data_IF_546898579879
#
_entry.id   IF_546898579879
#
_cell.length_a   1.000
_cell.length_b   1.000
_cell.length_c   1.000
_cell.angle_alpha   90.00
_cell.angle_beta   90.00
_cell.angle_gamma   90.00
#
_symmetry.space_group_name_H-M   'P 1'
#
loop_
_entity.id
_entity.type
_entity.pdbx_description
1 polymer ?
#
# COMPACT_ATOMS: atom_id res chain seq x y z
N UNK A 1 -22.32 -18.62 29.42
CA UNK A 1 -22.18 -19.73 29.44
C UNK A 1 -23.68 -20.43 29.46
N UNK A 2 -23.94 -21.05 27.63
CA UNK A 2 -24.74 -21.53 27.23
C UNK A 2 -24.54 -22.85 27.52
N UNK A 3 -25.38 -23.40 28.72
CA UNK A 3 -25.19 -24.90 28.43
C UNK A 3 -25.99 -25.30 27.42
N UNK A 4 -25.64 -25.91 26.49
CA UNK A 4 -26.73 -27.24 25.06
C UNK A 4 -27.10 -27.72 25.38
N UNK A 5 -28.75 -27.76 25.63
CA UNK A 5 -29.04 -28.85 26.35
C UNK A 5 -29.21 -29.64 25.00
N UNK A 6 -28.30 -30.86 24.97
CA UNK A 6 -28.45 -31.59 23.79
C UNK A 6 -29.38 -32.38 24.22
N UNK A 7 -29.79 -32.82 23.31
CA UNK A 7 -31.50 -33.80 23.79
C UNK A 7 -30.72 -35.26 23.96
N UNK A 8 -31.38 -35.68 24.90
CA UNK A 8 -31.55 -37.09 25.61
C UNK A 8 -31.37 -37.94 24.60
N UNK A 9 -31.77 -38.25 23.52
CA UNK A 9 -32.04 -38.85 22.42
C UNK A 9 -30.55 -39.31 21.44
N UNK A 10 -29.35 -38.46 22.15
CA UNK A 10 -28.49 -38.49 21.22
C UNK A 10 -27.54 -40.22 21.67
N UNK A 11 -28.12 -40.44 23.50
CA UNK A 11 -27.15 -41.42 23.74
C UNK A 11 -28.56 -42.47 24.17
N UNK A 12 -28.07 -43.81 24.40
CA UNK A 12 -28.58 -44.82 24.35
C UNK A 12 -28.08 -45.02 25.79
N UNK A 13 -29.09 -46.17 25.93
CA UNK A 13 -28.80 -47.10 27.65
C UNK A 13 -29.32 -48.59 27.13
N UNK A 14 -28.03 -49.59 28.40
CA UNK A 14 -28.31 -51.00 28.27
C UNK A 14 -28.96 -51.20 29.65
N UNK A 15 -29.86 -52.34 29.52
CA UNK A 15 -30.31 -53.33 30.83
C UNK A 15 -29.70 -54.18 30.71
N UNK A 16 -29.13 -54.67 31.49
CA UNK A 16 -28.51 -56.41 31.24
C UNK A 16 -27.92 -56.60 29.99
N UNK A 17 -26.64 -55.63 29.50
CA UNK A 17 -26.52 -55.62 27.73
C UNK A 17 -27.36 -55.22 26.77
N UNK A 18 -28.30 -55.62 26.71
CA UNK A 18 -29.55 -55.10 25.73
C UNK A 18 -29.89 -53.48 26.06
N UNK A 19 -29.90 -53.37 24.57
CA UNK A 19 -30.40 -51.94 24.04
C UNK A 19 -31.97 -51.31 24.80
N UNK A 20 -31.81 -50.51 25.70
CA UNK A 20 -33.31 -50.38 26.27
C UNK A 20 -33.71 -48.86 26.08
N UNK A 21 -33.55 -48.31 24.79
CA UNK A 21 -33.89 -47.14 24.34
C UNK A 21 -33.32 -45.98 24.43
N UNK A 22 -33.24 -44.82 23.98
CA UNK A 22 -32.82 -43.65 24.22
C UNK A 22 -33.05 -43.29 25.09
N UNK A 23 -31.79 -42.37 26.17
CA UNK A 23 -31.27 -41.84 27.32
C UNK A 23 -32.87 -40.98 27.68
N UNK A 24 -33.39 -41.19 28.68
CA UNK A 24 -34.62 -40.26 29.31
C UNK A 24 -35.82 -40.98 28.62
N UNK A 25 -35.93 -42.35 28.81
CA UNK A 25 -36.53 -43.18 28.61
C UNK A 25 -36.75 -44.39 29.78
N UNK A 26 -37.87 -44.69 30.05
CA UNK A 26 -37.91 -45.84 31.38
C UNK A 26 -39.04 -47.33 31.02
N UNK A 27 -38.20 -48.17 31.85
CA UNK A 27 -38.09 -49.23 31.07
C UNK A 27 -39.62 -49.69 32.95
N UNK A 28 -40.47 -50.15 32.31
CA UNK A 28 -41.70 -50.46 33.53
C UNK A 28 -41.72 -52.40 33.33
N UNK A 29 -41.97 -52.61 34.94
CA UNK A 29 -42.87 -54.00 35.08
C UNK A 29 -41.22 -54.86 35.20
N UNK A 30 -40.48 -54.45 36.01
CA UNK A 30 -38.48 -55.19 35.87
C UNK A 30 -39.23 -55.97 36.93
N UNK A 31 -38.99 -56.80 37.41
CA UNK A 31 -38.98 -58.08 38.02
C UNK A 31 -38.29 -58.24 38.79
N UNK A 32 -38.07 -58.28 40.67
CA UNK A 32 -36.83 -58.08 41.48
C UNK A 32 -35.75 -59.07 40.91
N UNK A 33 -34.70 -58.48 41.46
CA UNK A 33 -33.18 -58.77 40.58
C UNK A 33 -32.10 -57.92 40.32
N UNK A 34 -31.11 -58.31 40.27
CA UNK A 34 -29.97 -57.84 39.63
C UNK A 34 -30.09 -56.90 38.25
N UNK A 35 -29.86 -56.10 37.96
CA UNK A 35 -30.16 -55.32 36.84
C UNK A 35 -28.20 -54.46 36.69
N UNK A 36 -27.88 -54.40 35.41
CA UNK A 36 -27.07 -53.30 35.07
C UNK A 36 -27.09 -52.31 34.57
N UNK A 37 -26.98 -51.07 34.26
CA UNK A 37 -27.11 -50.29 33.44
C UNK A 37 -26.08 -49.30 33.18
N UNK A 38 -25.92 -49.15 31.73
CA UNK A 38 -24.92 -48.49 31.23
C UNK A 38 -25.41 -47.59 30.27
N UNK A 39 -24.87 -46.15 30.21
CA UNK A 39 -24.97 -45.45 28.39
C UNK A 39 -24.00 -45.39 28.07
N UNK A 40 -24.93 -45.79 26.52
CA UNK A 40 -23.93 -46.36 25.49
C UNK A 40 -24.30 -44.84 23.94
N UNK A 41 -23.12 -44.85 22.71
CA UNK A 41 -23.59 -44.13 21.62
C UNK A 41 -22.98 -42.68 22.17
N UNK A 42 -23.39 -41.65 21.79
CA UNK A 42 -23.15 -40.44 22.24
C UNK A 42 -22.45 -39.64 21.05
N UNK A 43 -22.13 -38.42 21.19
CA UNK A 43 -21.58 -37.93 20.13
C UNK A 43 -20.13 -37.91 20.65
N UNK A 44 -18.98 -37.77 19.42
CA UNK A 44 -17.72 -38.23 19.14
C UNK A 44 -17.08 -36.88 20.26
N UNK A 45 -17.66 -35.84 20.48
CA UNK A 45 -17.07 -34.59 21.11
C UNK A 45 -17.53 -34.29 22.65
N UNK A 46 -17.90 -35.31 23.44
CA UNK A 46 -18.53 -35.64 24.69
C UNK A 46 -17.79 -36.74 25.51
N UNK A 47 -17.57 -36.82 26.41
CA UNK A 47 -17.25 -37.81 27.55
C UNK A 47 -18.10 -37.65 28.99
N UNK A 48 -17.97 -38.72 29.29
CA UNK A 48 -18.67 -39.04 30.77
C UNK A 48 -18.10 -38.74 31.41
N UNK A 49 -18.86 -37.66 32.89
CA UNK A 49 -18.14 -37.26 33.80
C UNK A 49 -18.62 -38.16 35.19
N UNK A 50 -20.11 -38.56 35.16
CA UNK A 50 -20.65 -39.14 36.20
C UNK A 50 -21.87 -39.61 36.02
N UNK A 51 -22.01 -40.84 36.65
CA UNK A 51 -23.23 -41.75 37.10
C UNK A 51 -23.49 -41.36 38.86
N UNK A 52 -25.04 -41.41 38.62
CA UNK A 52 -25.65 -41.06 40.26
C UNK A 52 -26.78 -41.84 40.15
N UNK A 53 -27.37 -42.81 40.88
CA UNK A 53 -28.61 -43.52 40.94
C UNK A 53 -29.67 -43.10 42.52
N UNK A 54 -31.15 -42.74 42.44
CA UNK A 54 -31.72 -43.17 43.30
C UNK A 54 -33.10 -43.49 43.25
N UNK A 55 -33.22 -43.52 44.43
CA UNK A 55 -34.72 -44.66 44.81
C UNK A 55 -34.68 -46.01 44.71
N UNK A 56 -33.51 -46.62 45.33
CA UNK A 56 -33.13 -47.65 46.26
C UNK A 56 -31.96 -47.57 47.29
N UNK A 57 -32.45 -48.63 47.88
CA UNK A 57 -31.07 -48.18 49.58
C UNK A 57 -29.34 -48.15 49.05
N UNK A 58 -29.22 -47.29 49.87
CA UNK A 58 -27.56 -47.14 48.96
C UNK A 58 -26.99 -48.06 49.08
N UNK A 59 -26.82 -49.01 49.34
CA UNK A 59 -25.84 -50.36 49.74
C UNK A 59 -26.37 -51.04 48.63
N UNK A 60 -27.53 -50.89 47.80
CA UNK A 60 -28.00 -51.96 47.05
C UNK A 60 -27.89 -51.48 45.67
N UNK A 61 -26.95 -50.40 45.54
CA UNK A 61 -26.56 -49.92 44.15
C UNK A 61 -24.91 -49.79 44.28
N UNK A 62 -24.17 -50.49 43.28
CA UNK A 62 -22.67 -50.03 43.08
C UNK A 62 -22.36 -49.69 41.85
N UNK A 63 -22.17 -48.26 42.11
CA UNK A 63 -21.61 -47.85 40.47
C UNK A 63 -20.00 -47.65 40.50
N UNK A 64 -19.85 -48.30 39.18
CA UNK A 64 -18.24 -48.91 38.85
C UNK A 64 -18.33 -48.10 37.47
N UNK A 65 -17.08 -46.75 37.33
CA UNK A 65 -17.08 -46.13 36.28
C UNK A 65 -18.43 -45.92 35.83
N UNK A 66 -18.61 -45.79 34.22
CA UNK A 66 -19.92 -45.44 33.67
C UNK A 66 -21.18 -46.86 34.15
N UNK A 67 -20.87 -47.24 34.55
CA UNK A 67 -21.98 -48.97 34.52
C UNK A 67 -22.59 -48.48 36.60
N UNK A 68 -23.70 -48.84 36.25
CA UNK A 68 -24.88 -48.79 38.20
C UNK A 68 -25.47 -50.44 37.93
N UNK A 69 -24.87 -51.21 38.81
CA UNK A 69 -25.60 -52.31 38.61
C UNK A 69 -26.30 -52.09 40.21
N UNK A 70 -27.61 -52.23 40.50
CA UNK A 70 -28.54 -52.24 41.19
C UNK A 70 -29.44 -53.74 41.65
N UNK A 71 -29.24 -54.01 42.49
CA UNK A 71 -30.20 -54.74 43.17
C UNK A 71 -31.83 -54.42 43.05
N UNK A 72 -32.87 -54.92 42.74
CA UNK A 72 -34.05 -54.10 42.45
C UNK A 72 -34.78 -54.89 43.44
N UNK A 73 -35.76 -54.20 44.21
CA UNK A 73 -36.92 -55.10 44.67
C UNK A 73 -37.96 -54.49 44.28
N UNK A 74 -39.18 -55.24 44.64
CA UNK A 74 -40.56 -54.97 44.60
C UNK A 74 -40.85 -53.47 45.37
N UNK A 75 -41.70 -53.03 43.97
CA UNK A 75 -42.21 -51.42 44.55
C UNK A 75 -40.70 -50.56 44.19
N UNK A 76 -40.12 -50.72 44.00
CA UNK A 76 -39.13 -49.76 43.78
C UNK A 76 -38.93 -49.18 42.50
N UNK A 77 -39.10 -47.53 42.55
CA UNK A 77 -38.56 -47.09 41.03
C UNK A 77 -37.23 -46.17 40.95
N UNK A 78 -36.44 -47.02 40.48
CA UNK A 78 -34.43 -45.95 40.61
C UNK A 78 -34.65 -45.13 39.26
N UNK A 79 -33.68 -44.18 39.76
CA UNK A 79 -33.71 -43.15 38.61
C UNK A 79 -31.98 -42.98 38.44
N UNK A 80 -31.43 -43.31 37.43
CA UNK A 80 -29.91 -43.37 37.22
C UNK A 80 -29.71 -42.02 36.47
N UNK A 81 -28.89 -41.05 36.78
CA UNK A 81 -28.83 -40.03 35.87
C UNK A 81 -27.24 -39.78 35.45
N UNK A 82 -26.60 -39.86 34.03
CA UNK A 82 -25.78 -39.63 33.55
C UNK A 82 -25.05 -38.15 33.38
N UNK A 83 -24.30 -37.83 33.51
CA UNK A 83 -23.70 -36.69 32.73
C UNK A 83 -22.89 -36.79 31.99
N UNK A 84 -22.80 -36.29 31.04
CA UNK A 84 -21.53 -36.24 29.45
C UNK A 84 -21.26 -34.45 30.07
N UNK A 85 -19.75 -34.42 29.51
CA UNK A 85 -19.49 -32.75 29.36
C UNK A 85 -18.74 -32.76 27.94
N UNK A 86 -18.70 -31.41 27.06
CA UNK A 86 -18.48 -31.28 26.13
C UNK A 86 -16.68 -31.46 26.13
N UNK A 87 -15.88 -32.29 25.56
CA UNK A 87 -14.75 -31.68 25.01
C UNK A 87 -13.96 -30.87 24.67
N UNK A 88 -12.74 -30.50 25.21
CA UNK A 88 -12.01 -29.37 24.84
C UNK A 88 -11.12 -29.70 24.09
N UNK A 89 -10.30 -28.63 23.44
CA UNK A 89 -9.21 -28.56 22.47
C UNK A 89 -8.41 -27.20 22.93
N UNK A 90 -7.64 -27.09 21.99
CA UNK A 90 -6.99 -25.50 22.09
C UNK A 90 -7.25 -24.74 20.70
N UNK A 91 -7.65 -23.48 20.87
CA UNK A 91 -7.37 -22.70 19.55
C UNK A 91 -6.17 -21.66 19.75
N UNK A 92 -5.17 -21.65 18.93
CA UNK A 92 -3.92 -21.04 18.75
C UNK A 92 -4.21 -19.62 17.20
N UNK A 93 -3.88 -18.76 17.97
CA UNK A 93 -4.04 -17.55 17.00
C UNK A 93 -2.24 -17.02 16.59
N UNK A 94 -1.83 -17.27 16.05
CA UNK A 94 0.06 -16.43 15.31
C UNK A 94 -0.65 -15.10 14.52
N UNK A 95 0.46 -14.25 14.82
CA UNK A 95 0.64 -13.52 14.37
C UNK A 95 1.67 -13.31 13.54
N UNK A 96 2.19 -12.64 12.71
CA UNK A 96 3.63 -12.31 11.57
C UNK A 96 3.43 -11.06 11.00
N UNK A 97 4.37 -10.18 11.05
CA UNK A 97 4.52 -8.78 10.79
C UNK A 97 5.24 -9.04 10.03
N UNK A 98 5.06 -8.38 8.69
CA UNK A 98 6.73 -8.38 7.99
C UNK A 98 7.23 -6.87 7.29
N UNK A 99 8.21 -6.00 7.17
CA UNK A 99 8.53 -4.90 7.35
C UNK A 99 9.90 -4.57 6.29
N UNK A 100 9.24 -5.59 5.08
CA UNK A 100 10.41 -5.43 4.23
C UNK A 100 10.03 -4.29 3.16
N UNK A 101 9.46 -3.08 3.50
CA UNK A 101 9.46 -2.21 2.55
C UNK A 101 9.51 -0.82 3.77
N UNK A 102 10.00 -1.11 5.01
CA UNK A 102 10.17 0.31 5.71
C UNK A 102 9.02 0.21 7.27
N UNK A 103 8.11 -0.96 6.95
CA UNK A 103 6.97 -0.49 8.06
C UNK A 103 7.93 -0.86 9.52
N UNK A 104 6.74 -0.31 10.45
CA UNK A 104 7.35 -0.02 11.47
C UNK A 104 6.39 -0.52 12.47
N UNK A 105 5.36 -1.66 11.82
CA UNK A 105 3.78 -1.84 13.56
C UNK A 105 4.77 -3.19 13.64
N UNK A 106 4.60 -3.44 14.78
CA UNK A 106 4.74 -4.75 15.73
C UNK A 106 3.80 -5.65 15.91
N UNK A 107 3.81 -7.06 16.59
CA UNK A 107 2.03 -7.58 16.49
C UNK A 107 1.17 -6.97 17.31
N UNK A 108 1.46 -6.43 18.47
CA UNK A 108 0.68 -5.95 19.43
C UNK A 108 0.06 -4.56 18.96
N UNK A 109 -0.25 -4.37 17.69
CA UNK A 109 -0.65 -2.91 17.13
C UNK A 109 -1.72 -3.58 16.26
N UNK A 110 -1.66 -4.86 16.37
CA UNK A 110 -2.69 -5.20 15.68
C UNK A 110 -3.99 -6.33 16.37
N UNK A 111 -4.65 -6.25 16.16
CA UNK A 111 -5.92 -6.97 17.27
C UNK A 111 -6.83 -7.97 15.84
N UNK A 112 -7.73 -8.49 16.73
CA UNK A 112 -8.53 -9.99 16.22
C UNK A 112 -9.54 -10.22 16.92
N UNK A 113 -10.45 -10.99 15.97
CA UNK A 113 -11.92 -11.28 16.33
C UNK A 113 -12.08 -13.08 16.68
N UNK A 114 -12.56 -13.35 17.42
CA UNK A 114 -12.96 -15.17 17.20
C UNK A 114 -14.63 -15.00 17.05
N UNK A 115 -15.27 -14.89 15.53
CA UNK A 115 -16.76 -15.00 15.47
C UNK A 115 -16.97 -13.52 15.88
N UNK A 116 -17.96 -13.62 16.79
CA UNK A 116 -18.54 -12.61 17.10
C UNK A 116 -17.97 -11.63 18.48
N UNK A 117 -17.18 -12.55 19.47
CA UNK A 117 -16.52 -11.71 20.20
C UNK A 117 -15.70 -10.20 19.94
N UNK A 118 -15.52 -10.03 21.33
CA UNK A 118 -14.47 -8.43 21.36
C UNK A 118 -14.24 -8.53 20.43
N UNK A 119 -13.25 -7.95 20.28
CA UNK A 119 -11.63 -7.29 19.92
C UNK A 119 -10.82 -7.49 20.73
N UNK A 120 -9.88 -8.44 20.79
CA UNK A 120 -8.69 -8.95 21.33
C UNK A 120 -7.03 -8.41 20.83
N UNK A 121 -6.29 -8.03 21.15
CA UNK A 121 -5.17 -7.62 20.88
C UNK A 121 -3.94 -8.59 21.34
N UNK A 122 -3.00 -9.09 19.68
CA UNK A 122 -1.84 -9.91 20.08
C UNK A 122 -1.30 -9.12 20.82
N UNK A 123 -0.80 -10.87 21.64
CA UNK A 123 0.14 -10.46 22.98
C UNK A 123 1.60 -11.46 22.25
N UNK A 124 2.99 -10.08 22.31
CA UNK A 124 3.98 -10.63 21.82
C UNK A 124 4.77 -11.75 21.99
N UNK A 125 4.82 -12.75 20.80
CA UNK A 125 5.50 -14.22 21.47
C UNK A 125 7.02 -14.41 21.42
N UNK A 126 7.30 -14.22 22.82
CA UNK A 126 9.15 -14.11 22.94
C UNK A 126 9.62 -12.52 22.90
N UNK A 127 11.12 -12.95 22.68
CA UNK A 127 11.94 -11.42 22.12
C UNK A 127 11.40 -11.07 21.01
N UNK A 128 10.80 -11.57 19.76
CA UNK A 128 10.44 -10.70 18.40
C UNK A 128 8.94 -10.51 18.38
N UNK A 129 9.20 -8.96 18.52
CA UNK A 129 7.99 -8.15 18.38
C UNK A 129 7.16 -8.40 17.14
N UNK A 130 7.61 -8.82 16.39
CA UNK A 130 6.71 -8.96 14.91
C UNK A 130 6.37 -10.14 14.93
N UNK A 131 6.10 -10.92 16.08
CA UNK A 131 5.57 -12.35 15.79
C UNK A 131 4.76 -11.99 17.03
N UNK A 132 3.30 -12.39 17.08
CA UNK A 132 2.25 -12.86 18.27
C UNK A 132 1.82 -14.11 18.38
N UNK A 133 1.14 -14.60 19.98
CA UNK A 133 0.45 -15.47 19.83
C UNK A 133 -0.77 -15.42 21.04
N UNK A 134 -1.88 -15.74 20.98
CA UNK A 134 -2.54 -16.30 21.65
C UNK A 134 -3.43 -17.69 21.80
N UNK A 135 -3.26 -17.87 22.88
CA UNK A 135 -3.85 -19.07 23.07
C UNK A 135 -5.52 -19.34 24.07
N UNK A 136 -6.55 -20.05 23.67
CA UNK A 136 -7.36 -20.63 23.66
C UNK A 136 -7.96 -21.80 24.07
N UNK A 137 -8.72 -21.80 25.31
CA UNK A 137 -9.06 -23.63 25.86
C UNK A 137 -11.02 -23.09 24.82
N UNK A 138 -10.96 -24.19 23.93
CA UNK A 138 -12.36 -23.85 23.38
C UNK A 138 -13.02 -25.25 22.92
N UNK A 139 -14.39 -25.09 22.70
CA UNK A 139 -15.03 -26.73 23.24
C UNK A 139 -14.77 -27.30 21.91
N UNK A 140 -14.05 -28.57 21.85
CA UNK A 140 -14.39 -29.18 20.29
C UNK A 140 -15.70 -29.78 19.79
N UNK A 141 -15.07 -29.89 18.45
CA UNK A 141 -16.05 -30.03 17.74
C UNK A 141 -16.82 -28.59 17.20
N UNK A 142 -16.78 -27.78 17.35
CA UNK A 142 -17.15 -26.45 17.16
C UNK A 142 -16.43 -25.65 15.63
N UNK A 143 -17.26 -25.08 15.14
CA UNK A 143 -16.65 -24.17 13.95
C UNK A 143 -15.88 -23.05 14.69
N UNK A 144 -15.03 -22.17 14.49
CA UNK A 144 -14.61 -21.18 14.77
C UNK A 144 -13.88 -20.19 13.29
N UNK A 145 -14.42 -19.15 13.14
CA UNK A 145 -14.03 -18.33 12.21
C UNK A 145 -13.00 -17.09 13.13
N UNK A 146 -11.32 -16.68 12.85
CA UNK A 146 -10.97 -15.40 13.54
C UNK A 146 -10.73 -14.67 11.71
N UNK A 147 -10.74 -13.09 11.97
CA UNK A 147 -10.66 -12.10 11.56
C UNK A 147 -9.78 -11.32 11.82
N UNK A 148 -8.90 -10.62 11.34
CA UNK A 148 -8.56 -9.86 11.77
C UNK A 148 -9.12 -8.03 12.30
N UNK A 149 -8.91 -7.34 12.56
CA UNK A 149 -9.68 -6.43 12.94
C UNK A 149 -8.93 -4.87 11.85
N UNK A 150 -9.83 -4.09 11.32
CA UNK A 150 -8.89 -3.64 9.97
C UNK A 150 -8.37 -3.81 9.54
N UNK A 151 -8.28 -5.29 8.87
CA UNK A 151 -7.57 -6.13 7.43
C UNK A 151 -7.53 -4.56 6.46
N UNK A 152 -6.24 -5.39 5.98
CA UNK A 152 -5.70 -4.41 4.69
C UNK A 152 -5.78 -3.15 4.65
N UNK A 153 -5.39 -2.54 6.00
CA UNK A 153 -5.35 -1.31 6.49
C UNK A 153 -4.15 -0.62 6.87
N UNK A 154 -4.17 0.86 6.56
CA UNK A 154 -2.75 1.43 7.20
C UNK A 154 -1.33 0.83 6.23
N UNK A 155 -1.58 1.05 5.10
CA UNK A 155 -0.51 0.38 4.32
C UNK A 155 -0.09 -1.02 4.88
N UNK A 156 -0.59 -1.80 5.10
CA UNK A 156 -0.62 -3.12 4.95
C UNK A 156 -1.11 -4.17 4.82
N UNK A 157 -0.72 -5.29 4.20
CA UNK A 157 -2.20 -6.00 3.35
C UNK A 157 -2.15 -7.73 4.43
N UNK A 158 -3.47 -8.14 4.97
CA UNK A 158 -3.41 -9.34 5.73
C UNK A 158 -4.08 -10.50 4.93
N UNK A 159 -3.32 -11.59 5.37
CA UNK A 159 -3.20 -13.01 5.08
C UNK A 159 -3.60 -13.81 6.14
N UNK A 160 -4.30 -15.02 5.29
CA UNK A 160 -4.78 -15.85 6.49
C UNK A 160 -4.65 -17.48 6.52
N UNK A 161 -4.03 -18.01 6.95
CA UNK A 161 -3.94 -19.78 7.09
C UNK A 161 -4.86 -20.77 7.89
N UNK A 162 -5.52 -21.39 7.39
CA UNK A 162 -6.44 -21.82 8.06
C UNK A 162 -6.84 -20.94 9.41
N UNK A 163 -7.97 -19.43 9.26
CA UNK A 163 -8.45 -18.77 10.15
C UNK A 163 -10.64 -19.12 9.90
N UNK A 164 -10.76 -19.83 8.74
CA UNK A 164 -11.87 -19.76 8.69
C UNK A 164 -12.44 -21.59 8.99
N UNK A 165 -13.76 -21.65 9.52
CA UNK A 165 -14.37 -22.39 9.68
C UNK A 165 -13.64 -23.91 10.34
N UNK A 166 -12.69 -23.14 11.22
CA UNK A 166 -11.64 -24.14 11.74
C UNK A 166 -12.31 -24.85 13.16
N UNK A 167 -12.24 -26.43 13.16
CA UNK A 167 -13.37 -27.15 14.10
C UNK A 167 -11.29 -27.73 15.02
N UNK A 168 -12.02 -27.27 16.38
CA UNK A 168 -10.95 -27.86 17.50
C UNK A 168 -11.17 -29.22 17.60
N UNK A 169 -9.88 -29.72 17.56
CA UNK A 169 -9.68 -31.15 17.58
C UNK A 169 -9.94 -31.53 19.31
N UNK A 170 -10.35 -32.49 19.99
CA UNK A 170 -10.59 -33.20 21.11
C UNK A 170 -9.35 -33.78 21.73
N UNK A 171 -8.90 -32.70 22.55
CA UNK A 171 -7.55 -33.00 23.40
C UNK A 171 -6.13 -32.21 22.53
N UNK A 172 -6.57 -31.99 21.38
CA UNK A 172 -5.62 -31.66 20.18
C UNK A 172 -5.28 -29.68 20.26
N UNK A 173 -4.86 -29.59 19.52
CA UNK A 173 -4.79 -28.23 18.88
C UNK A 173 -4.67 -28.19 17.51
N UNK A 174 -5.30 -26.82 17.40
CA UNK A 174 -5.29 -26.09 15.26
C UNK A 174 -4.98 -24.72 16.19
N UNK A 175 -3.99 -24.20 14.68
CA UNK A 175 -3.60 -23.02 14.64
C UNK A 175 -4.19 -22.12 13.27
N UNK A 176 -4.66 -21.09 13.79
CA UNK A 176 -5.03 -20.06 12.50
C UNK A 176 -3.65 -19.00 12.54
N UNK A 177 -2.73 -18.79 11.74
CA UNK A 177 -1.81 -17.75 11.01
C UNK A 177 -2.57 -16.57 10.07
N UNK A 178 -2.05 -15.16 10.72
CA UNK A 178 -2.74 -14.12 10.39
C UNK A 178 -1.03 -13.76 10.27
N UNK A 179 -0.75 -12.67 8.52
CA UNK A 179 0.58 -12.29 8.21
C UNK A 179 -0.05 -10.97 7.93
N UNK A 180 0.69 -9.88 8.15
CA UNK A 180 0.37 -8.77 7.73
C UNK A 180 1.75 -8.09 7.11
N UNK A 181 1.84 -7.52 5.87
CA UNK A 181 3.09 -7.47 5.34
C UNK A 181 2.47 -5.56 5.18
N UNK A 182 3.72 -5.24 4.90
CA UNK A 182 3.90 -3.91 4.67
C UNK A 182 4.19 -3.29 3.05
N UNK A 183 2.96 -2.52 2.56
CA UNK A 183 2.92 -2.12 1.31
C UNK A 183 4.16 -1.00 0.87
N UNK A 184 4.70 -1.48 0.21
CA UNK A 184 6.21 -0.57 -0.39
C UNK A 184 5.71 0.56 -0.86
N UNK A 185 6.21 1.75 -0.48
CA UNK A 185 5.77 2.85 -0.73
C UNK A 185 5.85 3.62 -2.40
N UNK A 186 5.38 4.45 -3.56
CA UNK A 186 6.25 4.88 -4.63
C UNK A 186 6.63 5.76 -4.70
N UNK A 187 7.24 6.28 -4.97
CA UNK A 187 7.41 7.56 -5.59
C UNK A 187 7.60 8.06 -7.35
N UNK A 188 7.12 8.51 -8.25
CA UNK A 188 7.59 8.73 -9.83
C UNK A 188 7.59 10.15 -9.38
N UNK A 189 8.70 10.23 -10.32
CA UNK A 189 9.89 11.32 -10.68
C UNK A 189 9.36 11.82 -12.33
N UNK A 190 8.77 12.71 -12.69
CA UNK A 190 8.48 12.79 -13.92
C UNK A 190 9.05 14.29 -14.24
N UNK A 191 10.26 14.49 -15.31
CA UNK A 191 10.97 15.53 -15.85
C UNK A 191 10.68 15.86 -17.15
N UNK A 192 10.25 17.04 -17.42
CA UNK A 192 10.07 18.06 -18.53
C UNK A 192 10.63 18.57 -19.18
N UNK A 193 11.15 18.83 -20.51
CA UNK A 193 12.20 19.76 -21.16
C UNK A 193 11.80 20.21 -22.19
N UNK A 194 11.41 21.27 -22.15
CA UNK A 194 10.69 22.31 -23.23
C UNK A 194 11.88 22.89 -23.93
N UNK A 195 12.01 22.69 -25.32
CA UNK A 195 13.13 23.02 -26.38
C UNK A 195 12.13 24.11 -27.34
N UNK A 196 11.55 24.76 -27.15
CA UNK A 196 10.87 25.95 -27.38
C UNK A 196 11.43 27.22 -28.50
N UNK A 197 12.70 27.56 -27.64
CA UNK A 197 13.72 28.08 -28.33
C UNK A 197 14.95 28.26 -28.73
N UNK A 198 14.58 27.13 -29.26
CA UNK A 198 16.34 26.49 -30.56
C UNK A 198 17.08 25.28 -29.25
N UNK A 199 16.72 25.47 -28.23
CA UNK A 199 17.30 24.14 -27.44
C UNK A 199 17.34 22.55 -27.75
N UNK A 200 18.40 21.93 -27.27
CA UNK A 200 18.90 20.22 -27.84
C UNK A 200 18.56 19.67 -26.28
N UNK A 201 18.34 20.04 -25.21
CA UNK A 201 18.90 19.17 -24.58
C UNK A 201 17.68 18.10 -23.96
N UNK A 202 18.60 16.67 -23.48
CA UNK A 202 17.93 15.12 -23.01
C UNK A 202 18.20 15.22 -21.90
N UNK A 203 17.32 14.12 -21.21
CA UNK A 203 17.42 13.94 -19.86
C UNK A 203 18.90 13.50 -19.48
N UNK A 204 19.61 12.94 -20.60
CA UNK A 204 21.00 12.51 -20.36
C UNK A 204 21.70 14.01 -19.55
N UNK A 205 21.40 15.04 -20.36
CA UNK A 205 21.84 16.65 -19.56
C UNK A 205 21.46 17.08 -18.58
N UNK A 206 21.01 16.48 -17.59
CA UNK A 206 20.36 17.01 -16.48
C UNK A 206 20.47 15.27 -15.56
N UNK A 207 21.40 16.31 -14.29
CA UNK A 207 21.60 15.35 -13.50
C UNK A 207 20.82 15.33 -12.27
N UNK A 208 19.69 14.67 -12.38
CA UNK A 208 18.44 14.71 -11.47
C UNK A 208 18.70 13.47 -9.84
N UNK A 209 19.25 13.84 -8.81
CA UNK A 209 19.03 13.30 -7.80
C UNK A 209 18.11 13.20 -6.66
N UNK A 210 18.05 12.20 -6.10
CA UNK A 210 16.83 11.58 -4.90
C UNK A 210 18.21 11.46 -3.92
N UNK A 211 18.01 12.41 -2.77
CA UNK A 211 18.79 12.30 -1.65
C UNK A 211 20.54 11.89 -1.80
N UNK A 212 20.74 12.85 -3.12
CA UNK A 212 22.09 12.77 -3.80
C UNK A 212 22.48 11.57 -4.21
N UNK A 213 21.87 10.45 -4.74
CA UNK A 213 21.79 9.49 -5.59
C UNK A 213 20.97 10.03 -6.93
N UNK A 214 22.10 9.89 -8.20
CA UNK A 214 21.30 9.85 -9.68
C UNK A 214 20.42 8.68 -10.16
N UNK A 215 19.42 9.59 -9.95
CA UNK A 215 18.21 8.90 -10.72
C UNK A 215 18.20 8.26 -12.30
N UNK A 216 17.40 7.31 -12.68
CA UNK A 216 17.44 6.85 -14.04
C UNK A 216 16.23 7.58 -14.47
N UNK A 217 16.31 7.60 -15.94
CA UNK A 217 14.79 7.59 -16.90
C UNK A 217 14.41 7.03 -17.89
N UNK A 218 13.28 6.73 -18.03
CA UNK A 218 12.44 5.84 -19.23
C UNK A 218 13.25 6.78 -20.25
N UNK A 219 12.08 6.00 -21.65
CA UNK A 219 12.66 6.72 -23.20
C UNK A 219 11.36 8.39 -22.51
N UNK A 220 11.46 8.98 -23.61
CA UNK A 220 10.94 10.53 -23.37
C UNK A 220 9.64 10.42 -24.39
N UNK A 221 8.50 10.84 -23.83
CA UNK A 221 7.74 11.22 -24.62
C UNK A 221 7.16 12.65 -25.32
N UNK A 222 7.32 12.91 -26.45
CA UNK A 222 7.71 14.28 -26.99
C UNK A 222 6.12 14.62 -27.73
N UNK A 223 5.70 15.59 -26.94
CA UNK A 223 4.43 16.63 -27.43
C UNK A 223 4.59 17.68 -27.44
N UNK A 224 4.55 18.25 -29.10
CA UNK A 224 5.30 19.60 -29.36
C UNK A 224 6.68 19.56 -29.19
N UNK A 225 6.65 20.73 -28.14
CA UNK A 225 8.63 21.27 -27.98
C UNK A 225 8.76 20.73 -26.92
N UNK A 226 7.72 19.79 -25.83
CA UNK A 226 8.10 19.48 -24.82
C UNK A 226 8.29 17.86 -24.79
N UNK A 227 9.23 17.16 -24.10
CA UNK A 227 9.80 15.60 -23.87
C UNK A 227 9.93 15.65 -22.62
N UNK A 228 8.50 14.93 -22.26
CA UNK A 228 8.11 14.05 -21.12
C UNK A 228 9.32 13.11 -20.38
N UNK A 229 9.68 13.12 -19.66
CA UNK A 229 10.42 11.92 -19.09
C UNK A 229 10.36 11.10 -17.82
N UNK A 230 10.15 10.10 -17.58
CA UNK A 230 9.35 9.18 -16.08
C UNK A 230 10.77 8.17 -15.33
N UNK A 231 10.96 8.56 -13.97
CA UNK A 231 11.32 7.63 -13.44
C UNK A 231 10.73 7.06 -12.56
N UNK A 232 10.69 5.96 -11.64
CA UNK A 232 10.54 5.04 -10.22
C UNK A 232 11.55 4.82 -9.76
N UNK A 233 12.19 5.72 -8.92
CA UNK A 233 12.92 4.58 -8.16
C UNK A 233 12.54 3.84 -6.91
N UNK A 234 13.28 3.18 -6.66
CA UNK A 234 12.69 2.11 -5.16
C UNK A 234 12.99 2.68 -4.22
N UNK A 235 12.10 3.19 -3.61
CA UNK A 235 11.72 3.71 -2.08
C UNK A 235 10.69 3.27 -1.31
N UNK A 236 11.60 3.03 0.19
CA UNK A 236 11.21 2.56 1.29
C UNK A 236 10.36 3.54 2.32
N UNK A 237 9.36 3.43 3.24
CA UNK A 237 8.48 3.46 4.39
C UNK A 237 9.15 4.49 4.83
N UNK A 238 9.05 5.33 6.16
CA UNK A 238 9.53 5.75 6.82
C UNK A 238 11.20 6.58 6.85
N UNK A 239 11.27 6.57 5.51
CA UNK A 239 12.62 7.28 5.13
C UNK A 239 12.19 8.87 4.74
N UNK A 240 12.95 9.58 4.80
CA UNK A 240 12.71 10.81 4.49
C UNK A 240 13.81 11.14 3.09
N UNK A 241 12.94 11.50 1.71
CA UNK A 241 13.77 11.94 0.59
C UNK A 241 13.34 13.47 0.33
N UNK A 242 14.56 13.50 -0.55
CA UNK A 242 14.83 14.91 -1.63
C UNK A 242 14.99 14.96 -2.46
N UNK A 243 14.47 15.68 -3.55
CA UNK A 243 14.70 16.12 -5.01
C UNK A 243 15.71 17.29 -5.49
N UNK A 244 16.39 16.90 -5.88
CA UNK A 244 17.42 17.98 -6.27
C UNK A 244 17.99 17.41 -8.03
N UNK A 245 18.32 18.74 -8.77
CA UNK A 245 18.33 19.25 -10.00
C UNK A 245 20.14 20.18 -10.02
N UNK A 246 21.05 19.69 -10.79
CA UNK A 246 21.78 20.40 -11.35
C UNK A 246 21.41 21.36 -12.46
N UNK A 247 22.09 23.07 -12.17
CA UNK A 247 21.88 23.70 -13.31
C UNK A 247 22.07 23.70 -14.04
N UNK A 248 21.64 23.37 -15.61
CA UNK A 248 21.87 23.42 -16.92
C UNK A 248 22.22 24.55 -17.78
N UNK A 249 23.52 25.22 -18.35
CA UNK A 249 23.30 26.63 -18.78
C UNK A 249 22.37 26.43 -20.31
N UNK A 250 21.74 27.53 -20.37
CA UNK A 250 20.74 27.81 -21.56
C UNK A 250 19.50 27.45 -20.74
N UNK A 251 19.05 26.38 -19.75
CA UNK A 251 17.73 26.21 -19.27
C UNK A 251 17.24 26.75 -18.21
N UNK A 252 16.15 27.33 -17.35
CA UNK A 252 16.01 27.88 -16.67
C UNK A 252 15.00 26.84 -16.22
N UNK A 253 15.66 26.78 -15.00
CA UNK A 253 14.69 25.46 -14.31
C UNK A 253 13.51 25.54 -13.15
N UNK A 254 12.20 25.51 -13.40
CA UNK A 254 10.94 24.98 -13.04
C UNK A 254 11.18 24.86 -11.38
N UNK A 255 10.12 25.17 -10.73
CA UNK A 255 9.68 24.71 -9.22
C UNK A 255 9.68 23.30 -8.87
N UNK A 256 10.26 22.47 -8.49
CA UNK A 256 9.44 21.22 -8.11
C UNK A 256 8.03 21.11 -7.56
N UNK A 257 7.25 20.60 -8.03
CA UNK A 257 5.85 20.03 -7.31
C UNK A 257 5.67 18.51 -7.28
N UNK A 258 5.47 18.36 -5.80
CA UNK A 258 5.56 17.23 -5.42
C UNK A 258 3.45 17.09 -4.92
N UNK A 259 2.90 15.97 -5.42
CA UNK A 259 1.59 15.55 -4.60
C UNK A 259 1.31 14.33 -4.55
N UNK A 260 0.53 14.05 -3.65
CA UNK A 260 -0.09 12.40 -2.94
C UNK A 260 -0.84 11.93 -4.07
N UNK A 261 -1.11 11.01 -4.81
CA UNK A 261 -1.65 10.32 -5.99
C UNK A 261 -3.21 9.64 -4.73
N UNK A 262 -3.83 10.65 -4.34
CA UNK A 262 -5.14 9.90 -3.32
C UNK A 262 -6.34 9.75 -4.72
N UNK A 263 -7.00 8.37 -4.59
CA UNK A 263 -8.33 8.15 -5.27
C UNK A 263 -9.05 9.17 -5.87
N UNK A 264 -9.07 10.31 -5.16
CA UNK A 264 -10.03 11.61 -5.65
C UNK A 264 -9.73 12.88 -5.38
N UNK A 265 -8.32 12.99 -5.12
CA UNK A 265 -7.86 14.44 -4.54
C UNK A 265 -6.39 14.08 -5.12
N UNK A 266 -5.78 15.43 -5.46
CA UNK A 266 -3.94 15.52 -5.56
C UNK A 266 -4.15 16.34 -4.15
N UNK A 267 -3.37 15.69 -3.79
CA UNK A 267 -2.57 16.41 -2.51
C UNK A 267 -0.90 17.31 -2.18
N UNK A 268 -0.70 18.55 -2.43
CA UNK A 268 0.29 19.07 -2.63
C UNK A 268 1.43 18.42 -1.39
N UNK A 269 2.97 18.29 -1.30
CA UNK A 269 3.29 17.78 -0.64
C UNK A 269 4.72 18.23 -0.63
N UNK A 270 5.32 19.43 0.85
CA UNK A 270 6.43 20.28 0.49
C UNK A 270 7.62 18.91 0.21
N UNK A 271 8.95 19.58 -0.37
CA UNK A 271 10.30 18.81 0.30
C UNK A 271 11.28 19.43 1.23
N UNK A 272 11.76 18.11 2.00
CA UNK A 272 11.62 17.17 1.98
C UNK A 272 10.68 16.26 2.31
N UNK A 273 10.26 15.55 2.08
CA UNK A 273 8.82 14.73 2.82
C UNK A 273 9.67 12.77 2.75
N UNK A 274 8.54 12.66 3.75
CA UNK A 274 8.79 11.12 4.59
C UNK A 274 7.86 10.17 3.78
N UNK A 275 7.79 8.93 3.26
CA UNK A 275 7.13 8.52 2.71
C UNK A 275 6.26 7.07 3.46
N UNK A 276 4.93 7.46 3.93
CA UNK A 276 4.37 6.22 4.57
C UNK A 276 4.07 4.80 3.73
N UNK A 277 3.62 3.71 4.15
CA UNK A 277 3.48 2.29 3.86
C UNK A 277 2.53 2.72 3.04
N UNK A 278 2.84 2.04 1.69
CA UNK A 278 1.82 2.11 0.78
C UNK A 278 1.29 3.26 -0.38
N UNK A 279 1.79 4.63 0.33
CA UNK A 279 1.67 5.91 0.12
C UNK A 279 2.19 6.22 -1.38
N UNK A 280 1.87 6.68 -2.66
CA UNK A 280 1.69 7.12 -3.87
C UNK A 280 2.10 8.44 -3.77
N UNK A 281 3.38 8.85 -4.41
CA UNK A 281 3.72 10.52 -4.52
C UNK A 281 4.21 10.70 -6.20
N UNK A 282 3.82 11.71 -6.60
CA UNK A 282 4.59 11.98 -7.99
C UNK A 282 4.76 13.33 -8.01
N UNK A 283 5.81 13.88 -8.05
CA UNK A 283 6.93 14.81 -7.87
C UNK A 283 7.03 15.24 -10.03
N UNK A 284 7.27 16.55 -9.82
CA UNK A 284 7.15 16.98 -11.03
C UNK A 284 8.35 18.29 -11.39
N UNK A 285 9.42 18.46 -12.16
CA UNK A 285 10.10 19.47 -12.68
C UNK A 285 10.01 19.93 -14.39
N UNK A 286 10.17 20.94 -14.49
CA UNK A 286 10.21 21.54 -16.18
C UNK A 286 11.16 22.61 -16.14
N UNK A 287 12.34 22.01 -17.11
CA UNK A 287 13.33 22.57 -17.65
C UNK A 287 12.82 23.66 -18.84
N UNK A 288 13.09 24.42 -19.13
CA UNK A 288 12.57 25.47 -20.63
C UNK A 288 13.62 26.22 -20.73
N UNK A 289 14.18 26.22 -22.66
CA UNK A 289 15.48 26.63 -22.58
C UNK A 289 15.12 28.48 -22.68
N UNK A 290 16.07 28.57 -22.15
CA UNK A 290 16.27 29.89 -22.27
C UNK A 290 16.19 31.26 -23.91
N UNK A 291 15.73 31.79 -24.24
CA UNK A 291 15.64 32.49 -25.40
C UNK A 291 16.72 32.97 -25.30
N UNK A 292 17.28 32.98 -26.75
CA UNK A 292 18.46 33.99 -26.77
C UNK A 292 18.07 35.10 -27.09
N UNK A 293 19.17 36.44 -27.35
CA UNK A 293 18.96 38.05 -27.67
C UNK A 293 19.72 38.22 -28.26
N UNK A 294 19.20 38.82 -29.33
CA UNK A 294 19.88 39.97 -30.52
C UNK A 294 19.34 41.21 -30.61
N UNK A 295 20.30 41.95 -30.23
CA UNK A 295 19.89 43.32 -31.12
C UNK A 295 20.99 43.89 -32.07
N UNK A 296 20.10 44.69 -32.91
CA UNK A 296 20.67 45.04 -34.09
C UNK A 296 20.79 46.61 -33.94
N UNK A 297 21.73 47.65 -33.98
CA UNK A 297 22.28 48.35 -33.77
C UNK A 297 22.91 49.34 -35.05
N UNK A 298 21.98 50.23 -35.04
CA UNK A 298 22.82 51.24 -37.04
C UNK A 298 23.63 52.17 -36.33
N UNK A 299 24.76 52.43 -36.66
CA UNK A 299 25.76 53.78 -36.53
C UNK A 299 25.57 54.05 -37.70
N UNK A 300 25.72 55.74 -37.91
CA UNK A 300 25.63 56.53 -39.37
C UNK A 300 26.97 57.58 -38.47
N UNK A 301 27.74 57.65 -39.69
CA UNK A 301 28.96 58.81 -39.69
C UNK A 301 28.62 59.88 -40.58
N UNK A 302 28.58 60.91 -39.84
CA UNK A 302 28.19 62.10 -40.60
C UNK A 302 29.86 63.04 -41.21
N UNK A 303 30.57 62.43 -41.31
CA UNK A 303 32.23 62.84 -41.47
C UNK A 303 32.41 64.22 -42.52
N UNK A 304 31.40 63.74 -43.79
CA UNK A 304 31.59 64.82 -45.00
C UNK A 304 30.55 65.49 -45.35
N UNK A 305 29.58 66.19 -44.52
CA UNK A 305 28.65 66.54 -44.97
C UNK A 305 27.20 65.72 -45.19
N UNK A 306 27.24 64.49 -44.56
CA UNK A 306 26.01 63.73 -45.20
C UNK A 306 24.91 64.12 -43.75
N UNK A 307 23.54 63.85 -44.09
CA UNK A 307 22.40 63.99 -43.11
C UNK A 307 21.98 62.60 -42.65
N UNK A 308 21.90 61.48 -42.99
CA UNK A 308 21.36 60.26 -42.75
C UNK A 308 21.43 60.45 -41.37
N UNK A 309 20.16 59.81 -41.02
CA UNK A 309 19.79 59.26 -39.54
C UNK A 309 19.77 57.53 -39.66
N UNK A 310 19.80 57.32 -38.24
CA UNK A 310 19.98 55.40 -38.40
C UNK A 310 18.53 54.67 -38.73
N UNK A 311 17.64 55.50 -38.43
CA UNK A 311 16.48 55.45 -39.26
C UNK A 311 15.92 55.47 -40.43
N UNK A 312 16.98 56.18 -41.42
CA UNK A 312 17.15 55.50 -43.06
C UNK A 312 17.35 54.16 -43.76
N UNK A 313 17.67 53.41 -42.68
CA UNK A 313 18.33 52.16 -42.81
C UNK A 313 17.55 51.13 -42.24
N UNK A 314 16.93 50.04 -42.64
CA UNK A 314 16.39 49.12 -42.15
C UNK A 314 17.16 47.82 -42.17
N UNK A 315 17.45 47.33 -40.83
CA UNK A 315 18.70 46.36 -40.36
C UNK A 315 17.34 44.93 -40.39
N UNK A 316 17.87 43.88 -40.86
CA UNK A 316 17.27 42.57 -40.98
C UNK A 316 18.22 41.20 -40.48
N UNK A 317 17.94 40.46 -39.59
CA UNK A 317 18.34 39.24 -39.44
C UNK A 317 17.76 38.07 -39.37
N UNK A 318 17.99 37.08 -40.67
CA UNK A 318 17.09 36.30 -41.27
C UNK A 318 17.92 35.01 -41.15
N UNK A 319 16.80 34.07 -40.47
CA UNK A 319 16.96 32.21 -40.16
C UNK A 319 15.78 31.98 -39.50
N UNK A 320 16.64 30.59 -38.83
CA UNK A 320 15.11 29.86 -37.90
C UNK A 320 14.08 30.89 -37.67
N UNK A 321 14.48 32.35 -37.14
CA UNK A 321 13.27 33.07 -37.01
C UNK A 321 13.60 34.49 -37.36
N UNK A 322 12.98 35.73 -37.24
CA UNK A 322 13.72 36.98 -38.39
C UNK A 322 12.83 38.00 -37.62
N UNK A 323 14.42 38.79 -37.30
CA UNK A 323 13.67 40.33 -37.21
C UNK A 323 13.90 41.26 -38.13
N UNK A 324 13.46 42.49 -37.80
CA UNK A 324 13.74 43.75 -38.51
C UNK A 324 13.53 45.27 -38.03
N UNK A 325 14.04 46.08 -38.24
CA UNK A 325 13.83 47.12 -37.65
C UNK A 325 14.69 48.61 -38.49
N UNK A 326 13.81 49.66 -38.50
CA UNK A 326 14.55 50.78 -39.11
C UNK A 326 15.31 51.59 -38.08
N UNK A 327 16.63 51.97 -38.37
CA UNK A 327 17.67 52.03 -37.49
C UNK A 327 18.17 51.28 -36.25
N UNK A 328 17.80 50.46 -35.89
CA UNK A 328 17.57 49.05 -35.01
C UNK A 328 16.81 48.16 -34.84
N UNK A 329 16.80 47.03 -33.79
CA UNK A 329 15.29 46.06 -33.41
C UNK A 329 16.17 45.26 -32.84
N UNK A 330 15.34 44.65 -31.41
CA UNK A 330 15.86 43.62 -30.57
C UNK A 330 14.71 42.39 -30.50
N UNK A 331 15.13 41.30 -30.47
CA UNK A 331 14.61 40.33 -30.44
C UNK A 331 13.39 40.07 -29.59
N UNK A 332 12.41 39.47 -29.27
CA UNK A 332 11.58 38.78 -28.04
C UNK A 332 11.55 37.77 -28.00
N UNK A 333 10.86 37.40 -26.87
CA UNK A 333 10.74 35.80 -25.81
C UNK A 333 11.50 34.96 -26.77
N UNK A 334 10.14 34.91 -28.05
CA UNK A 334 10.03 34.03 -28.98
C UNK A 334 11.20 33.36 -29.85
N UNK A 335 12.31 34.43 -30.15
CA UNK A 335 13.38 34.49 -30.51
C UNK A 335 14.36 33.12 -30.38
N UNK A 336 14.47 32.18 -31.70
CA UNK A 336 15.32 31.04 -31.65
C UNK A 336 16.77 31.49 -31.52
N UNK A 337 17.60 30.36 -31.20
CA UNK A 337 19.05 29.75 -30.94
C UNK A 337 18.93 29.28 -32.20
N UNK A 338 20.06 29.40 -33.23
CA UNK A 338 20.53 29.03 -34.50
C UNK A 338 21.65 29.93 -35.06
N UNK A 339 21.82 30.08 -36.13
CA UNK A 339 22.48 30.59 -37.54
C UNK A 339 21.41 31.90 -38.06
N UNK A 340 22.24 32.91 -38.06
CA UNK A 340 21.15 34.01 -39.22
C UNK A 340 22.21 35.07 -39.73
N UNK A 341 21.78 35.28 -40.96
CA UNK A 341 22.19 36.34 -41.74
C UNK A 341 21.99 37.21 -41.26
N UNK A 342 22.45 38.46 -41.18
CA UNK A 342 22.47 39.97 -40.97
C UNK A 342 22.65 40.66 -42.32
N UNK A 343 21.62 41.43 -42.47
CA UNK A 343 21.89 42.47 -43.58
C UNK A 343 21.29 43.94 -43.13
N UNK A 344 21.43 44.72 -43.58
CA UNK A 344 21.16 46.45 -44.02
C UNK A 344 21.12 46.60 -45.51
N UNK A 345 19.74 47.60 -45.18
CA UNK A 345 18.95 48.12 -46.86
C UNK A 345 18.48 49.64 -46.88
N UNK A 346 18.55 50.54 -46.80
CA UNK A 346 18.20 51.95 -47.19
C UNK A 346 16.23 51.50 -47.18
N UNK A 347 15.71 52.55 -46.40
CA UNK A 347 14.61 52.03 -46.33
C UNK A 347 14.00 53.11 -47.33
N UNK A 348 12.63 52.40 -48.57
CA UNK A 348 12.13 53.38 -49.56
C UNK A 348 11.72 54.58 -48.98
N UNK A 349 12.21 55.23 -50.15
CA UNK A 349 11.98 56.97 -50.02
C UNK A 349 13.34 57.61 -49.42
N UNK A 350 14.23 56.99 -48.32
CA UNK A 350 15.52 57.42 -48.22
C UNK A 350 16.09 57.37 -48.61
N UNK A 351 17.42 58.38 -49.29
CA UNK A 351 18.25 58.33 -50.14
C UNK A 351 19.88 58.20 -49.18
N UNK A 352 20.21 57.04 -49.49
CA UNK A 352 21.69 56.85 -48.19
C UNK A 352 22.88 56.56 -49.92
N UNK A 353 22.50 56.70 -51.04
CA UNK A 353 23.85 56.08 -51.87
C UNK A 353 25.17 56.61 -51.49
N UNK A 354 25.04 57.92 -50.47
CA UNK A 354 26.30 58.69 -50.66
C UNK A 354 27.42 58.19 -49.54
N UNK A 355 26.62 56.78 -48.38
CA UNK A 355 27.01 56.04 -47.51
C UNK A 355 27.74 54.75 -48.04
N UNK A 356 28.67 54.35 -47.08
CA UNK A 356 29.97 52.92 -47.65
C UNK A 356 28.89 52.15 -46.12
N UNK A 357 28.81 50.78 -46.69
CA UNK A 357 28.60 49.58 -45.03
C UNK A 357 30.08 49.61 -44.49
N UNK A 358 30.02 49.73 -43.70
CA UNK A 358 31.12 48.55 -42.76
C UNK A 358 30.95 47.29 -42.50
N UNK A 359 31.98 46.21 -42.10
CA UNK A 359 31.57 45.30 -41.57
C UNK A 359 30.54 45.07 -40.29
N UNK A 360 30.03 44.33 -40.04
CA UNK A 360 28.89 43.71 -38.69
C UNK A 360 30.17 43.38 -38.21
N UNK A 361 30.08 43.85 -36.86
CA UNK A 361 30.60 43.91 -35.47
C UNK A 361 29.53 43.54 -34.20
N UNK A 362 30.26 41.93 -33.61
CA UNK A 362 29.15 41.15 -32.43
C UNK A 362 29.99 41.00 -31.41
N UNK A 363 29.28 41.44 -30.79
CA UNK A 363 29.59 41.46 -28.76
C UNK A 363 29.13 40.33 -28.42
N UNK A 364 29.68 39.47 -27.51
CA UNK A 364 29.13 38.35 -26.57
C UNK A 364 28.86 37.13 -27.42
N UNK A 365 30.20 36.69 -27.53
CA UNK A 365 30.52 35.09 -28.40
C UNK A 365 29.42 35.04 -29.19
N UNK A 366 29.26 35.99 -30.54
CA UNK A 366 28.65 35.70 -32.04
C UNK A 366 30.35 35.66 -32.79
N UNK A 367 30.20 34.52 -33.21
CA UNK A 367 31.15 34.41 -34.39
C UNK A 367 30.35 35.25 -35.91
N UNK A 368 31.12 36.35 -36.74
CA UNK A 368 30.14 36.45 -37.62
C UNK A 368 31.61 35.98 -39.03
N UNK A 369 30.51 34.68 -39.38
CA UNK A 369 31.41 34.47 -40.64
C UNK A 369 31.39 35.49 -41.96
N UNK A 370 33.03 36.18 -42.58
CA UNK A 370 33.13 37.23 -43.00
C UNK A 370 32.50 36.92 -44.54
#
# INVERSE_FOLDING_TARGET
DSVDVIGSSEWNWTLKGTNAGATGTTKSDLEPGTYTIKETGGLDNYHFVSLSCTGAADKRITILDDTATIDLKSGEDVVCTYRNARNLGKLIIEKEVKNDNGGSKKATNFSFQIGSEDPIQFTQNGENELLGRNEYTRYAGLSYTITEVEANQDGYTTTYNNCENIVVPHNGQVVCKITNNDVAPTLTVIKKVVNDNGGTAVISDFEIKLNNELITFGEGVVEGTTTTYTSTPTVVSNTQYSLSEEDLAGYAEGTWSCVENLATVQKPIAMPFTLSEGQSITCEVTNDDIAPSLELVKVVKNDFGGNAVKTDWNLKAEGVSSINGNGGVKSGSDFQAGAYTLSEAGVEGKDVSGYSASDWSCTNGVTVDG
#
